data_IF_174159695561
#
_entry.id   IF_174159695561
#
_cell.length_a   1.000
_cell.length_b   1.000
_cell.length_c   1.000
_cell.angle_alpha   90.00
_cell.angle_beta   90.00
_cell.angle_gamma   90.00
#
_symmetry.space_group_name_H-M   'P 1'
#
loop_
_entity.id
_entity.type
_entity.pdbx_description
1 polymer ?
#
# COMPACT_ATOMS: atom_id res chain seq x y z
N UNK A 1 -12.77 4.21 -5.02
CA UNK A 1 -12.17 2.65 -5.50
C UNK A 1 -10.50 3.13 -6.01
N UNK A 2 -9.64 1.74 -5.44
CA UNK A 2 -8.47 1.39 -5.57
C UNK A 2 -8.04 1.61 -7.01
N UNK A 3 -6.76 1.86 -7.29
CA UNK A 3 -5.73 2.18 -7.90
C UNK A 3 -5.48 0.66 -8.50
N UNK A 4 -5.38 -0.13 -7.50
CA UNK A 4 -4.77 -1.77 -7.47
C UNK A 4 -5.21 -2.81 -6.54
N UNK A 5 -5.41 -4.08 -6.99
CA UNK A 5 -6.41 -5.42 -6.16
C UNK A 5 -5.59 -4.87 -4.84
N UNK A 6 -3.88 -4.95 -4.78
CA UNK A 6 -3.22 -5.07 -3.33
C UNK A 6 -3.67 -3.78 -2.71
N UNK A 7 -3.88 -2.62 -2.99
CA UNK A 7 -4.04 -1.25 -2.18
C UNK A 7 -5.73 -2.09 -1.60
N UNK A 8 -7.01 -2.62 -2.37
CA UNK A 8 -8.07 -2.87 -1.74
C UNK A 8 -7.94 -3.95 -0.84
N UNK A 9 -6.72 -5.16 -1.00
CA UNK A 9 -6.60 -6.19 0.38
C UNK A 9 -5.93 -5.71 1.69
N UNK A 10 -5.11 -4.46 1.23
CA UNK A 10 -4.11 -3.94 2.46
C UNK A 10 -5.35 -2.98 3.60
N UNK A 11 -6.47 -2.24 2.45
CA UNK A 11 -7.52 -1.72 3.41
C UNK A 11 -8.65 -2.99 3.97
N UNK A 12 -8.85 -3.89 3.27
CA UNK A 12 -9.87 -4.95 4.32
C UNK A 12 -9.30 -5.41 5.13
N UNK A 13 -7.89 -5.66 5.14
CA UNK A 13 -6.64 -6.39 6.24
C UNK A 13 -6.73 -4.79 7.71
N UNK A 14 -6.71 -3.54 7.08
CA UNK A 14 -6.81 -2.61 8.44
C UNK A 14 -7.82 -2.80 8.74
N UNK A 15 -8.71 -2.79 7.95
CA UNK A 15 -10.01 -2.86 8.97
C UNK A 15 -10.58 -4.25 9.78
N UNK A 16 -10.02 -4.95 8.97
CA UNK A 16 -10.32 -6.42 9.98
C UNK A 16 -9.43 -6.00 11.03
N UNK A 17 -8.51 -5.43 11.51
CA UNK A 17 -7.79 -5.17 12.88
C UNK A 17 -8.21 -4.04 13.29
N UNK A 18 -9.00 -3.53 12.57
CA UNK A 18 -9.65 -1.94 13.09
C UNK A 18 -8.71 -1.12 13.55
N UNK A 19 -7.47 -1.13 12.43
CA UNK A 19 -6.34 -0.08 12.22
C UNK A 19 -7.26 1.24 11.57
N UNK A 20 -7.10 2.72 12.14
CA UNK A 20 -7.50 3.71 11.54
C UNK A 20 -6.49 4.04 10.30
N UNK A 21 -7.58 4.21 8.99
CA UNK A 21 -6.55 4.62 7.63
C UNK A 21 -7.29 5.87 6.76
N UNK A 22 -6.10 6.25 5.90
CA UNK A 22 -6.50 7.14 4.78
C UNK A 22 -6.42 7.28 3.41
N UNK A 23 -6.93 6.57 2.49
CA UNK A 23 -6.44 6.49 1.58
C UNK A 23 -6.42 7.81 0.02
N UNK A 24 -4.53 7.95 -0.31
CA UNK A 24 -4.38 8.85 -1.35
C UNK A 24 -4.15 10.38 -0.18
N UNK A 25 -4.29 10.13 1.01
CA UNK A 25 -4.94 11.67 1.76
C UNK A 25 -3.80 12.71 1.69
N UNK A 26 -2.87 13.05 1.19
CA UNK A 26 -1.83 13.77 0.86
C UNK A 26 -0.80 13.45 -0.19
N UNK A 27 -0.90 14.90 -0.83
CA UNK A 27 0.04 14.75 -2.07
C UNK A 27 1.50 15.67 -1.40
N UNK A 28 3.03 15.39 -1.94
CA UNK A 28 4.05 15.73 -1.15
C UNK A 28 4.67 16.56 -2.57
N UNK A 29 4.58 17.32 -2.76
CA UNK A 29 5.57 18.35 -4.11
C UNK A 29 7.15 18.32 -3.84
N UNK A 30 7.89 17.35 -4.36
CA UNK A 30 9.24 16.91 -4.42
C UNK A 30 10.19 17.62 -5.09
N UNK A 31 9.87 18.13 -6.35
CA UNK A 31 10.93 19.33 -6.94
C UNK A 31 9.66 20.13 -7.61
N UNK A 32 10.22 21.49 -8.10
CA UNK A 32 9.86 22.65 -9.06
C UNK A 32 10.69 22.81 -9.47
N UNK A 33 10.53 23.33 -11.56
CA UNK A 33 11.23 24.11 -12.00
C UNK A 33 11.50 25.52 -12.02
N UNK A 34 12.03 25.71 -12.90
CA UNK A 34 12.40 27.64 -12.78
C UNK A 34 11.55 29.05 -12.65
N UNK A 35 10.27 28.06 -13.23
CA UNK A 35 9.41 28.81 -13.37
C UNK A 35 7.61 28.73 -12.12
N UNK A 36 8.31 27.78 -11.49
CA UNK A 36 7.92 27.24 -9.86
C UNK A 36 6.32 26.80 -10.13
N UNK A 37 6.25 25.72 -11.51
CA UNK A 37 5.62 24.65 -11.58
C UNK A 37 6.01 22.66 -10.96
N UNK A 38 5.13 21.75 -10.69
CA UNK A 38 5.37 21.28 -10.21
C UNK A 38 6.22 19.94 -11.39
N UNK A 39 7.01 19.63 -10.72
CA UNK A 39 8.02 18.73 -11.85
C UNK A 39 8.29 17.01 -11.35
N UNK A 40 7.68 16.83 -9.93
CA UNK A 40 7.52 16.06 -8.76
C UNK A 40 6.62 16.26 -7.92
N UNK A 41 6.12 14.99 -7.56
CA UNK A 41 5.11 14.72 -6.39
C UNK A 41 5.15 13.43 -6.41
N UNK A 42 4.29 13.45 -4.94
CA UNK A 42 4.31 11.65 -4.16
C UNK A 42 3.52 11.76 -3.76
N UNK A 43 1.98 11.21 -3.96
CA UNK A 43 1.41 10.60 -3.12
C UNK A 43 0.95 9.41 -2.84
N UNK A 44 1.32 8.78 -1.18
CA UNK A 44 1.56 7.82 -0.67
C UNK A 44 0.24 7.06 -0.37
N UNK A 45 0.04 5.93 -1.26
CA UNK A 45 -0.91 5.13 -0.54
C UNK A 45 -1.82 5.13 0.14
N UNK A 46 -1.49 5.30 1.39
CA UNK A 46 -1.93 4.76 2.80
C UNK A 46 -1.34 5.84 3.97
N UNK A 47 -2.19 6.52 4.93
CA UNK A 47 -1.66 7.15 5.99
C UNK A 47 -2.43 6.60 6.85
N UNK A 48 -1.74 5.95 8.25
CA UNK A 48 -2.17 5.40 9.07
C UNK A 48 -2.35 6.32 10.79
N UNK A 49 -3.36 7.09 11.54
CA UNK A 49 -3.37 8.21 11.86
C UNK A 49 -2.83 7.74 13.52
N UNK A 50 -3.09 6.81 13.88
CA UNK A 50 -2.91 6.14 15.02
C UNK A 50 -1.09 5.60 15.16
N UNK A 51 -0.49 5.55 13.98
CA UNK A 51 1.27 6.13 14.20
C UNK A 51 1.83 7.05 13.43
N UNK A 52 1.10 7.92 13.23
CA UNK A 52 1.54 8.82 12.09
C UNK A 52 2.40 8.61 11.08
N UNK A 53 1.89 7.37 10.01
CA UNK A 53 3.01 6.76 9.10
C UNK A 53 2.23 6.61 7.79
N UNK A 54 2.89 7.06 6.98
CA UNK A 54 2.29 6.71 5.34
C UNK A 54 2.70 5.53 4.94
N UNK A 55 1.93 4.77 3.98
CA UNK A 55 2.44 3.78 3.72
C UNK A 55 2.35 3.93 2.33
N UNK A 56 2.99 2.67 1.08
CA UNK A 56 3.17 2.79 0.04
C UNK A 56 3.26 1.84 -0.25
N UNK A 57 2.22 1.05 -1.04
CA UNK A 57 2.45 -0.88 -1.56
C UNK A 57 2.94 -0.59 -2.76
N UNK A 58 3.52 -1.52 -3.60
CA UNK A 58 4.66 -2.02 -4.18
C UNK A 58 4.29 -3.50 -4.61
N UNK A 59 3.36 -3.16 -5.62
CA UNK A 59 3.09 -5.08 -6.42
C UNK A 59 4.22 -4.98 -7.49
N UNK A 60 5.40 -4.26 -7.57
CA UNK A 60 6.19 -4.66 -8.88
C UNK A 60 7.43 -4.92 -9.02
N UNK A 61 7.37 -5.26 -10.17
CA UNK A 61 8.69 -6.03 -10.25
C UNK A 61 9.92 -5.11 -9.68
N UNK A 62 11.41 -5.59 -9.61
CA UNK A 62 12.77 -4.96 -9.34
C UNK A 62 13.09 -3.69 -9.54
N UNK A 63 12.67 -3.07 -11.19
CA UNK A 63 12.88 -2.22 -11.96
C UNK A 63 11.78 -0.76 -11.74
N UNK A 64 10.95 -1.25 -11.00
CA UNK A 64 9.75 -0.03 -10.87
C UNK A 64 10.18 0.68 -9.05
N UNK A 65 10.84 -0.46 -8.22
CA UNK A 65 11.18 -0.08 -6.92
C UNK A 65 11.98 0.94 -6.86
N UNK A 66 13.20 0.83 -8.51
CA UNK A 66 13.80 2.35 -8.34
C UNK A 66 13.46 3.43 -8.33
N UNK A 67 12.69 3.53 -8.78
CA UNK A 67 12.04 4.97 -8.71
C UNK A 67 11.06 5.34 -7.81
N UNK A 68 10.48 4.62 -7.23
CA UNK A 68 9.36 4.78 -5.89
C UNK A 68 10.43 5.09 -5.15
N UNK A 69 11.69 4.17 -4.54
CA UNK A 69 13.32 4.53 -4.06
C UNK A 69 13.70 5.64 -4.25
N UNK A 70 13.59 6.12 -5.25
CA UNK A 70 14.36 7.66 -5.63
C UNK A 70 12.93 8.70 -5.33
N UNK A 71 11.50 8.63 -5.56
CA UNK A 71 10.59 9.46 -4.50
C UNK A 71 10.95 9.57 -3.21
N UNK A 72 10.48 7.91 -2.82
CA UNK A 72 10.84 8.25 -1.36
C UNK A 72 12.00 8.86 -0.64
N UNK A 73 12.95 8.55 -1.33
CA UNK A 73 14.11 9.00 -0.91
C UNK A 73 14.37 10.67 -1.00
N UNK A 74 13.82 11.08 -1.69
CA UNK A 74 13.47 12.51 -2.15
C UNK A 74 12.39 13.26 -0.82
N UNK A 75 11.49 12.89 -0.67
CA UNK A 75 10.54 12.66 -0.05
C UNK A 75 11.10 12.43 1.62
N UNK A 76 12.12 11.76 1.99
CA UNK A 76 13.19 11.85 3.26
C UNK A 76 13.56 13.56 3.26
N UNK A 77 14.19 13.96 2.23
CA UNK A 77 15.20 15.03 1.69
C UNK A 77 14.21 16.09 2.38
N UNK A 78 13.50 16.19 1.54
CA UNK A 78 12.31 17.19 1.71
C UNK A 78 11.48 17.79 2.80
N UNK A 79 11.02 16.52 3.56
CA UNK A 79 10.13 16.28 4.66
C UNK A 79 10.94 15.41 5.68
N UNK A 80 11.95 15.47 6.05
CA UNK A 80 12.41 14.61 7.04
C UNK A 80 11.04 14.51 8.75
N UNK A 81 10.87 15.08 8.54
CA UNK A 81 9.45 14.75 9.65
C UNK A 81 8.67 13.50 9.45
N UNK A 82 8.25 13.22 8.59
CA UNK A 82 7.05 12.53 7.59
C UNK A 82 7.73 10.83 7.56
N UNK A 83 7.11 9.97 8.60
CA UNK A 83 7.53 8.77 8.64
C UNK A 83 6.53 7.89 7.77
N UNK A 84 7.99 7.18 6.72
CA UNK A 84 6.64 6.51 5.49
C UNK A 84 7.52 5.04 5.35
N UNK A 85 6.79 3.88 5.09
CA UNK A 85 7.58 2.39 4.96
C UNK A 85 6.89 1.94 3.40
N UNK A 86 7.33 1.59 2.98
CA UNK A 86 7.16 0.75 1.36
C UNK A 86 6.93 -0.68 2.17
N UNK A 87 5.86 -0.78 1.43
CA UNK A 87 5.67 -2.48 1.51
C UNK A 87 5.48 -3.17 0.25
N UNK A 88 6.20 -4.17 0.20
CA UNK A 88 5.72 -4.85 -0.88
C UNK A 88 4.93 -6.53 -0.27
N UNK A 89 4.49 -6.91 -1.66
CA UNK A 89 3.19 -7.93 -1.27
C UNK A 89 3.84 -9.10 0.61
N UNK A 90 5.12 -9.41 -0.19
CA UNK A 90 6.00 -10.47 0.70
C UNK A 90 6.08 -9.56 2.06
N UNK A 91 6.06 -8.57 2.34
CA UNK A 91 6.53 -7.83 3.50
C UNK A 91 5.44 -7.88 4.29
N UNK A 92 4.31 -7.50 4.04
CA UNK A 92 3.06 -7.33 5.01
C UNK A 92 2.61 -9.05 5.29
N UNK A 93 2.79 -10.20 4.09
CA UNK A 93 2.76 -11.43 4.23
C UNK A 93 3.90 -11.89 5.74
N UNK A 94 4.95 -11.51 6.01
CA UNK A 94 6.14 -11.55 6.68
C UNK A 94 5.25 -10.99 8.25
N UNK A 95 4.93 -9.62 7.86
CA UNK A 95 4.70 -9.01 8.72
C UNK A 95 3.49 -9.41 9.75
N UNK A 96 2.28 -10.42 8.92
CA UNK A 96 1.09 -11.05 9.47
C UNK A 96 1.43 -12.40 10.31
N UNK A 97 2.79 -13.16 9.11
CA UNK A 97 2.87 -13.99 9.90
C UNK A 97 3.32 -13.95 11.24
N UNK A 98 4.78 -12.69 11.47
CA UNK A 98 5.83 -12.34 12.35
C UNK A 98 4.72 -11.70 13.56
N UNK A 99 3.39 -10.75 13.55
CA UNK A 99 2.72 -10.59 14.69
C UNK A 99 1.78 -11.36 15.39
N UNK A 100 2.07 -12.79 15.04
CA UNK A 100 1.13 -13.60 15.44
C UNK A 100 -0.34 -13.43 14.52
N UNK A 101 -0.54 -13.82 13.49
CA UNK A 101 -1.60 -13.63 12.39
C UNK A 101 -1.09 -14.79 11.98
N UNK A 102 -1.21 -15.88 12.33
CA UNK A 102 -0.62 -17.35 11.82
C UNK A 102 -2.15 -17.82 10.93
N UNK A 103 -3.02 -17.55 11.58
CA UNK A 103 -4.35 -17.83 10.72
C UNK A 103 -4.84 -16.83 9.08
N UNK A 104 -3.68 -16.85 8.59
CA UNK A 104 -3.68 -16.07 6.68
C UNK A 104 -4.15 -17.41 6.03
N UNK A 105 -4.52 -18.93 6.55
CA UNK A 105 -4.57 -20.01 6.20
C UNK A 105 -6.05 -19.59 5.19
N UNK A 106 -6.70 -18.62 6.06
CA UNK A 106 -7.81 -18.24 5.06
C UNK A 106 -8.23 -17.43 3.35
N UNK A 107 -6.88 -16.85 3.32
CA UNK A 107 -6.58 -16.26 2.15
C UNK A 107 -6.30 -17.02 0.84
N UNK A 108 -6.50 -18.36 0.68
CA UNK A 108 -6.07 -19.04 -0.46
C UNK A 108 -7.64 -19.28 -0.89
N UNK A 109 -8.90 -18.46 -0.56
CA UNK A 109 -9.96 -18.59 -0.83
C UNK A 109 -10.78 -17.72 -1.94
N UNK A 110 -10.95 -18.43 -2.85
CA UNK A 110 -11.78 -17.75 -4.24
C UNK A 110 -11.06 -16.58 -5.45
N UNK A 111 -10.33 -16.89 -6.19
CA UNK A 111 -10.43 -15.87 -7.74
C UNK A 111 -10.68 -17.01 -8.48
N UNK A 112 -11.28 -17.64 -8.38
CA UNK A 112 -12.33 -18.93 -9.85
C UNK A 112 -13.57 -18.88 -9.15
N UNK A 113 -14.05 -17.88 -9.98
CA UNK A 113 -15.73 -17.69 -10.80
C UNK A 113 -15.52 -19.02 -11.34
N UNK A 114 -17.33 -19.77 -10.57
CA UNK A 114 -18.39 -19.78 -11.37
C UNK A 114 -19.04 -20.86 -11.33
N UNK A 115 -20.15 -20.63 -10.37
CA UNK A 115 -21.68 -21.26 -10.44
C UNK A 115 -22.23 -22.43 -11.59
N UNK A 116 -22.10 -23.14 -11.03
CA UNK A 116 -23.46 -24.06 -11.53
C UNK A 116 -24.03 -25.10 -10.81
N UNK A 117 -25.14 -24.88 -10.21
CA UNK A 117 -25.54 -25.98 -9.52
C UNK A 117 -26.38 -26.81 -10.44
N UNK A 118 -26.85 -28.09 -10.58
CA UNK A 118 -27.82 -28.71 -10.76
C UNK A 118 -27.19 -30.51 -9.86
N UNK A 119 -27.74 -30.79 -9.24
CA UNK A 119 -29.23 -32.05 -9.41
C UNK A 119 -29.02 -33.12 -9.28
N UNK A 120 -29.12 -34.18 -8.44
CA UNK A 120 -29.56 -35.22 -7.61
C UNK A 120 -29.99 -36.07 -9.01
N UNK A 121 -29.64 -37.83 -9.31
CA UNK A 121 -30.25 -38.83 -9.65
C UNK A 121 -29.22 -40.04 -9.80
#
# INVERSE_FOLDING_TARGET
MFAHDSERQFAELLDFYGIEWRYEPDTFVLSRNETGEVTEAFTPDFYLPQFDRYVEITTARQKYITRKNGKVRRLRECFPSIDIVVLCQRDYLNLLSKYGFDDASGLDGDLTHTGAGAESG
#
